data_IF_571200119246
#
_entry.id   IF_571200119246
#
_cell.length_a   1.000
_cell.length_b   1.000
_cell.length_c   1.000
_cell.angle_alpha   90.00
_cell.angle_beta   90.00
_cell.angle_gamma   90.00
#
_symmetry.space_group_name_H-M   'P 1'
#
loop_
_entity.id
_entity.type
_entity.pdbx_description
1 polymer ?
#
# COMPACT_ATOMS: atom_id res chain seq x y z
N UNK A 1 -11.02 -22.65 0.95
CA UNK A 1 -10.78 -21.63 1.88
C UNK A 1 -11.45 -21.28 2.32
N UNK A 2 -12.81 -21.89 2.18
CA UNK A 2 -14.31 -20.73 3.51
C UNK A 2 -14.00 -21.55 4.94
N UNK A 3 -13.97 -22.53 5.40
CA UNK A 3 -14.44 -23.11 6.75
C UNK A 3 -13.24 -22.03 7.78
N UNK A 4 -11.79 -21.95 7.65
CA UNK A 4 -11.44 -21.44 8.52
C UNK A 4 -11.86 -20.22 9.12
N UNK A 5 -12.35 -19.64 8.33
CA UNK A 5 -13.08 -18.35 8.84
C UNK A 5 -13.59 -17.93 9.68
N UNK A 6 -14.93 -19.21 9.92
CA UNK A 6 -15.63 -19.75 10.61
C UNK A 6 -15.73 -20.19 12.09
N UNK A 7 -14.42 -20.19 12.26
CA UNK A 7 -13.88 -21.02 14.11
C UNK A 7 -13.43 -19.95 14.81
N UNK A 8 -13.03 -18.51 14.12
CA UNK A 8 -12.51 -17.09 14.99
C UNK A 8 -13.17 -15.97 14.57
N UNK A 9 -13.54 -15.38 15.41
CA UNK A 9 -14.76 -14.27 15.34
C UNK A 9 -13.96 -13.17 14.45
N UNK A 10 -13.72 -13.26 13.48
CA UNK A 10 -12.62 -12.09 12.81
C UNK A 10 -12.46 -11.17 12.14
N UNK A 11 -12.68 -10.09 11.67
CA UNK A 11 -13.40 -9.38 11.07
C UNK A 11 -11.75 -8.62 10.16
N UNK A 12 -11.98 -8.64 8.46
CA UNK A 12 -10.44 -8.21 8.52
C UNK A 12 -10.98 -7.38 7.01
N UNK A 13 -10.37 -6.63 6.98
CA UNK A 13 -10.81 -5.52 5.64
C UNK A 13 -9.22 -5.65 4.68
N UNK A 14 -9.28 -5.43 4.00
CA UNK A 14 -8.63 -5.17 3.01
C UNK A 14 -8.52 -4.87 1.38
N UNK A 15 -7.67 -3.76 1.42
CA UNK A 15 -7.82 -2.77 -0.09
C UNK A 15 -7.00 -3.54 -1.12
N UNK A 16 -8.16 -3.52 -2.50
CA UNK A 16 -7.64 -4.50 -3.14
C UNK A 16 -7.07 -2.93 -4.03
N UNK A 17 -7.11 -1.61 -3.91
CA UNK A 17 -6.62 -0.96 -5.06
C UNK A 17 -4.94 -0.24 -4.33
N UNK A 18 -4.31 -0.95 -3.80
CA UNK A 18 -2.97 -0.45 -3.55
C UNK A 18 -1.91 -1.55 -4.03
N UNK A 19 -0.90 -2.03 -3.45
CA UNK A 19 -0.15 -2.78 -3.88
C UNK A 19 -0.97 -4.17 -4.82
N UNK A 20 -2.16 -4.59 -4.81
CA UNK A 20 -2.75 -5.69 -5.33
C UNK A 20 -3.30 -4.60 -6.97
N UNK A 21 -3.52 -3.82 -7.28
CA UNK A 21 -3.34 -2.98 -8.80
C UNK A 21 -4.81 -2.64 -8.96
N UNK A 22 -5.67 -3.30 -7.97
CA UNK A 22 -7.14 -2.72 -8.75
C UNK A 22 -7.31 -1.16 -8.28
N UNK A 23 -8.72 -0.88 -10.03
CA UNK A 23 -8.83 0.23 -9.73
C UNK A 23 -9.05 1.44 -8.71
N UNK A 24 -10.07 0.33 -8.17
CA UNK A 24 -10.89 0.78 -7.15
C UNK A 24 -11.24 -0.63 -6.30
N UNK A 25 -11.30 -0.17 -4.90
CA UNK A 25 -12.12 -1.46 -3.83
C UNK A 25 -11.26 -1.94 -2.36
N UNK A 26 -12.29 -2.25 -1.81
CA UNK A 26 -12.01 -3.10 -1.00
C UNK A 26 -12.80 -4.12 -0.39
N UNK A 27 -12.54 -5.47 0.47
CA UNK A 27 -13.22 -6.13 0.83
C UNK A 27 -12.91 -6.24 2.24
N UNK A 28 -14.13 -6.63 2.08
CA UNK A 28 -14.53 -7.11 3.93
C UNK A 28 -15.03 -8.60 4.62
N UNK A 29 -14.64 -9.33 5.00
CA UNK A 29 -14.90 -10.74 5.38
C UNK A 29 -14.76 -10.56 7.05
N UNK A 30 -15.37 -11.70 7.11
CA UNK A 30 -16.46 -12.38 8.78
C UNK A 30 -17.47 -13.18 8.57
N UNK A 31 -18.11 -13.03 9.57
CA UNK A 31 -19.23 -14.16 9.91
C UNK A 31 -20.58 -13.26 8.86
N UNK A 32 -21.08 -14.45 8.62
CA UNK A 32 -22.69 -14.34 7.60
C UNK A 32 -23.65 -12.63 8.82
N UNK A 33 -24.01 -12.90 9.67
CA UNK A 33 -24.47 -11.95 10.75
C UNK A 33 -23.41 -10.69 10.48
N UNK A 34 -22.32 -10.72 10.86
CA UNK A 34 -21.70 -9.67 10.73
C UNK A 34 -21.38 -8.52 9.05
N UNK A 35 -21.54 -9.55 7.67
CA UNK A 35 -21.65 -9.19 6.43
C UNK A 35 -23.02 -8.82 6.41
N UNK A 36 -24.09 -9.21 6.59
CA UNK A 36 -25.65 -8.57 7.16
C UNK A 36 -25.88 -7.28 7.09
N UNK A 37 -25.39 -7.22 8.68
CA UNK A 37 -25.07 -6.25 9.23
C UNK A 37 -24.07 -4.87 8.52
N UNK A 38 -23.19 -4.92 7.92
CA UNK A 38 -21.78 -4.72 6.89
C UNK A 38 -23.33 -3.73 5.88
N UNK A 39 -23.62 -5.11 4.71
CA UNK A 39 -24.52 -4.79 3.98
C UNK A 39 -25.19 -3.24 4.15
N UNK A 40 -26.03 -3.27 5.45
CA UNK A 40 -27.11 -2.53 5.64
C UNK A 40 -26.07 -1.20 5.64
N UNK A 41 -25.52 -1.09 6.60
CA UNK A 41 -24.45 0.26 6.60
C UNK A 41 -23.88 0.60 5.38
N UNK A 42 -23.49 -0.35 4.46
CA UNK A 42 -22.78 0.03 3.13
C UNK A 42 -23.70 0.37 2.54
N UNK A 43 -25.41 0.44 2.30
CA UNK A 43 -26.62 0.57 1.97
C UNK A 43 -26.55 2.15 2.70
N UNK A 44 -26.47 2.49 3.62
CA UNK A 44 -26.93 4.01 4.73
C UNK A 44 -25.59 4.39 4.11
N UNK A 45 -24.50 4.55 4.04
CA UNK A 45 -22.99 4.94 3.54
C UNK A 45 -23.09 5.26 2.15
N UNK A 46 -24.06 5.37 1.20
CA UNK A 46 -24.31 5.85 0.02
C UNK A 46 -23.59 4.57 -1.23
N UNK A 47 -22.76 3.41 -0.21
CA UNK A 47 -21.87 2.47 -1.42
C UNK A 47 -22.73 1.48 -1.69
N UNK A 48 -23.85 1.50 -2.03
CA UNK A 48 -24.61 0.73 -2.66
C UNK A 48 -24.98 0.84 -4.24
N UNK A 49 -23.60 1.05 -5.00
CA UNK A 49 -23.04 1.01 -6.29
C UNK A 49 -24.46 0.15 -7.14
N UNK A 50 -25.04 0.39 -8.34
CA UNK A 50 -25.30 -0.39 -9.37
C UNK A 50 -23.80 -0.72 -10.52
N UNK A 51 -24.36 -1.82 -11.48
CA UNK A 51 -23.15 -2.61 -12.43
C UNK A 51 -21.96 -2.65 -12.00
N UNK A 52 -21.51 -2.61 -10.52
CA UNK A 52 -20.30 -3.07 -9.82
C UNK A 52 -19.42 -3.89 -10.76
N UNK A 53 -19.67 -4.70 -11.47
CA UNK A 53 -19.49 -6.16 -12.14
C UNK A 53 -18.01 -5.40 -13.28
N UNK A 54 -17.60 -4.34 -13.28
CA UNK A 54 -16.20 -3.90 -14.39
C UNK A 54 -15.21 -4.21 -12.66
N UNK A 55 -15.64 -3.29 -11.65
CA UNK A 55 -14.69 -3.38 -10.87
C UNK A 55 -14.62 -4.52 -9.95
N UNK A 56 -15.38 -5.43 -10.38
CA UNK A 56 -15.30 -6.67 -9.38
C UNK A 56 -14.56 -7.46 -10.27
N UNK A 57 -14.35 -7.54 -11.40
CA UNK A 57 -13.45 -8.28 -12.68
C UNK A 57 -12.01 -7.81 -12.70
N UNK A 58 -11.97 -6.46 -12.28
CA UNK A 58 -10.53 -5.92 -12.14
C UNK A 58 -9.85 -6.46 -10.46
N UNK A 59 -11.16 -6.48 -9.76
CA UNK A 59 -10.62 -6.58 -8.43
C UNK A 59 -9.85 -8.26 -8.22
N UNK A 60 -11.01 -9.18 -9.25
CA UNK A 60 -10.37 -10.52 -9.32
C UNK A 60 -9.60 -10.77 -10.01
N UNK A 61 -8.64 -10.15 -10.96
CA UNK A 61 -7.48 -10.49 -11.45
C UNK A 61 -6.59 -9.67 -10.62
N UNK A 62 -6.65 -8.46 -9.99
CA UNK A 62 -5.65 -8.09 -8.92
C UNK A 62 -5.56 -9.43 -7.96
N UNK A 63 -6.62 -9.70 -7.35
CA UNK A 63 -6.20 -10.65 -6.24
C UNK A 63 -5.85 -11.78 -7.13
N UNK A 64 -5.86 -12.59 -7.75
CA UNK A 64 -5.44 -13.86 -9.19
C UNK A 64 -3.92 -13.61 -9.14
N UNK A 65 -3.32 -12.66 -9.43
CA UNK A 65 -2.64 -12.15 -10.48
C UNK A 65 -0.98 -11.34 -9.55
N UNK A 66 -1.55 -10.94 -8.53
CA UNK A 66 -0.53 -9.55 -7.91
C UNK A 66 0.07 -10.41 -6.35
N UNK A 67 -1.37 -10.98 -5.76
CA UNK A 67 -0.68 -11.11 -4.46
C UNK A 67 0.96 -11.93 -4.63
N UNK A 68 1.16 -13.08 -5.45
CA UNK A 68 1.99 -13.41 -5.34
C UNK A 68 3.13 -12.41 -5.87
N UNK A 69 3.46 -11.46 -5.94
CA UNK A 69 4.23 -10.42 -6.65
C UNK A 69 4.34 -9.72 -5.66
N UNK A 70 3.75 -9.42 -4.79
CA UNK A 70 3.87 -8.21 -3.68
C UNK A 70 5.71 -9.00 -2.83
N UNK A 71 5.98 -9.80 -3.05
CA UNK A 71 7.46 -10.19 -2.02
C UNK A 71 8.37 -9.68 -2.90
N UNK A 72 7.85 -9.34 -4.49
CA UNK A 72 9.37 -8.62 -4.96
C UNK A 72 8.92 -7.11 -5.24
N UNK A 73 8.11 -6.67 -4.48
CA UNK A 73 8.20 -5.60 -3.73
C UNK A 73 8.88 -4.61 -2.63
N UNK A 74 8.29 -6.11 -1.84
CA UNK A 74 9.33 -6.66 -0.81
C UNK A 74 11.00 -6.18 -1.08
N UNK A 75 11.53 -7.07 -1.93
CA UNK A 75 12.84 -6.78 -2.36
C UNK A 75 13.42 -5.95 -2.56
N UNK A 76 12.62 -5.37 -3.75
CA UNK A 76 12.81 -3.96 -4.44
C UNK A 76 12.92 -2.78 -3.82
N UNK A 77 12.30 -2.64 -2.17
CA UNK A 77 12.13 -1.86 -1.23
C UNK A 77 13.50 -1.76 -0.41
N UNK A 78 13.99 -3.30 -0.43
CA UNK A 78 15.44 -3.28 0.63
C UNK A 78 16.55 -2.76 -0.73
N UNK A 79 16.72 -3.26 -1.89
CA UNK A 79 17.51 -2.93 -3.18
C UNK A 79 17.15 -1.43 -2.51
N UNK A 80 16.63 -0.69 -2.47
CA UNK A 80 16.17 0.79 -2.43
C UNK A 80 17.07 1.34 -1.28
N UNK A 81 16.46 0.52 0.17
CA UNK A 81 17.15 0.89 1.26
C UNK A 81 18.22 1.02 1.20
N UNK A 82 18.97 -0.07 0.77
CA UNK A 82 20.28 -0.60 0.82
C UNK A 82 21.31 0.59 -0.31
N UNK A 83 20.78 0.97 -1.19
CA UNK A 83 21.20 1.91 -2.03
C UNK A 83 21.48 3.07 -1.38
N UNK A 84 20.04 3.89 -0.61
CA UNK A 84 20.09 4.68 0.36
C UNK A 84 21.16 5.34 1.25
N UNK A 85 21.13 4.01 1.76
CA UNK A 85 22.23 3.55 2.91
C UNK A 85 23.62 4.02 2.99
N UNK A 86 24.03 4.25 1.55
CA UNK A 86 25.39 4.17 0.64
C UNK A 86 25.36 5.57 0.88
N UNK A 87 24.29 6.52 0.65
CA UNK A 87 24.63 7.77 0.49
C UNK A 87 24.66 8.96 1.79
N UNK A 88 25.57 9.55 2.01
CA UNK A 88 25.62 10.69 3.52
C UNK A 88 25.05 11.17 3.97
N UNK A 89 24.26 11.94 2.62
CA UNK A 89 23.40 13.00 2.71
C UNK A 89 22.43 12.19 3.46
N UNK A 90 21.82 10.85 3.56
CA UNK A 90 20.68 9.96 3.91
C UNK A 90 20.72 9.07 4.89
N UNK A 91 20.16 9.20 5.67
CA UNK A 91 20.04 8.27 7.19
C UNK A 91 19.02 7.01 6.90
N UNK A 92 19.14 5.84 6.98
CA UNK A 92 18.26 5.12 6.98
C UNK A 92 18.30 3.52 7.26
N UNK A 93 16.83 3.21 8.30
CA UNK A 93 17.18 1.84 9.05
C UNK A 93 16.50 0.43 8.29
N UNK A 94 17.72 0.03 8.22
CA UNK A 94 17.29 -0.85 7.06
C UNK A 94 16.43 -2.52 8.08
N UNK A 95 15.92 -2.19 9.03
CA UNK A 95 15.51 -3.27 10.58
C UNK A 95 13.96 -2.82 10.38
N UNK A 96 13.80 -1.56 9.52
CA UNK A 96 12.74 -1.01 9.69
C UNK A 96 12.23 -1.56 8.05
N UNK A 97 12.67 -1.71 7.51
CA UNK A 97 12.43 -2.19 5.84
C UNK A 97 11.80 -3.98 5.47
N UNK A 98 10.73 -3.80 6.55
CA UNK A 98 9.73 -5.07 6.35
C UNK A 98 8.99 -5.16 5.18
N UNK A 99 8.71 -4.52 4.59
CA UNK A 99 7.51 -4.23 3.65
C UNK A 99 7.98 -3.44 2.10
N UNK A 100 6.84 -2.93 1.54
CA UNK A 100 7.04 -2.32 -0.07
C UNK A 100 7.41 -0.76 0.63
N UNK A 101 7.59 -0.23 2.15
CA UNK A 101 7.62 1.01 2.26
C UNK A 101 9.19 1.23 2.83
N UNK A 102 9.36 2.62 2.29
CA UNK A 102 10.99 3.16 2.61
C UNK A 102 11.14 4.57 3.53
N UNK A 103 11.37 4.76 4.61
CA UNK A 103 11.40 5.63 5.19
C UNK A 103 12.48 6.29 5.39
N UNK A 104 13.26 7.15 5.61
CA UNK A 104 14.91 7.36 5.49
C UNK A 104 14.94 9.21 5.77
N UNK A 105 15.66 9.74 6.64
CA UNK A 105 15.92 10.77 7.48
C UNK A 105 17.16 11.71 6.23
N UNK A 106 16.44 12.48 6.20
CA UNK A 106 17.77 13.36 5.31
C UNK A 106 18.92 14.33 6.48
N UNK A 107 19.83 13.68 6.07
CA UNK A 107 21.14 14.40 7.20
C UNK A 107 21.43 15.39 6.91
N UNK A 108 21.72 16.01 5.53
CA UNK A 108 21.94 17.16 5.05
C UNK A 108 20.67 18.47 5.70
N UNK A 109 21.24 19.51 6.06
CA UNK A 109 20.02 20.17 6.88
C UNK A 109 19.85 21.48 5.81
N UNK A 110 20.91 21.41 4.97
CA UNK A 110 20.67 22.45 3.78
C UNK A 110 19.32 22.25 2.69
N UNK A 111 19.82 20.61 3.01
CA UNK A 111 18.54 19.81 2.05
C UNK A 111 17.36 19.63 2.71
N UNK A 112 15.84 20.31 2.37
CA UNK A 112 14.66 20.06 2.88
C UNK A 112 13.99 19.02 1.85
N UNK A 113 12.81 18.20 2.38
CA UNK A 113 12.16 17.02 1.58
C UNK A 113 11.52 18.11 0.71
N UNK A 114 10.83 19.15 0.82
CA UNK A 114 10.25 19.81 -0.47
C UNK A 114 11.00 20.17 -1.58
N UNK A 115 12.31 20.10 -1.28
CA UNK A 115 13.70 20.82 -2.56
C UNK A 115 13.65 19.47 -3.03
N UNK A 116 13.82 18.55 -2.44
CA UNK A 116 14.36 17.11 -2.91
C UNK A 116 13.56 16.03 -3.28
N UNK A 117 12.40 16.75 -3.17
CA UNK A 117 10.95 16.06 -4.39
C UNK A 117 11.10 16.61 -5.44
N UNK A 118 10.80 17.96 -5.44
CA UNK A 118 11.16 18.84 -6.86
C UNK A 118 12.44 18.48 -7.65
N UNK A 119 13.61 18.20 -7.19
CA UNK A 119 14.73 17.98 -7.81
C UNK A 119 14.62 16.20 -8.46
N UNK A 120 14.00 15.45 -7.52
CA UNK A 120 13.65 13.83 -8.10
C UNK A 120 12.19 13.76 -9.02
N UNK A 121 11.27 14.83 -9.27
CA UNK A 121 10.20 14.70 -10.19
C UNK A 121 11.48 14.95 -11.32
N UNK A 122 11.93 16.26 -11.44
CA UNK A 122 12.48 16.30 -12.54
C UNK A 122 13.26 15.22 -13.33
N UNK A 123 13.91 14.67 -12.14
CA UNK A 123 14.43 12.89 -13.09
C UNK A 123 13.02 11.95 -13.31
N UNK A 124 12.15 12.18 -13.00
CA UNK A 124 10.51 11.21 -13.17
C UNK A 124 10.74 10.36 -11.56
N UNK A 125 10.96 11.17 -10.64
CA UNK A 125 10.98 9.69 -9.22
C UNK A 125 9.92 10.87 -8.58
N UNK A 126 9.07 10.13 -8.08
CA UNK A 126 7.83 10.92 -7.15
C UNK A 126 8.23 9.94 -5.78
N UNK A 127 8.19 10.71 -4.77
CA UNK A 127 8.30 10.68 -3.80
C UNK A 127 7.72 11.58 -2.62
N UNK A 128 7.30 11.34 -1.04
CA UNK A 128 6.39 12.09 -0.79
C UNK A 128 7.11 12.45 0.61
N UNK A 129 6.84 13.58 1.52
CA UNK A 129 7.40 14.36 2.68
C UNK A 129 6.32 13.06 3.83
N UNK A 130 7.04 12.66 4.24
CA UNK A 130 6.42 12.31 5.33
C UNK A 130 6.64 13.27 6.75
N UNK A 131 7.68 13.95 6.75
CA UNK A 131 7.68 15.04 8.19
C UNK A 131 8.79 16.21 7.56
N UNK A 132 9.07 17.20 8.42
CA UNK A 132 10.05 18.25 8.01
C UNK A 132 11.21 17.49 7.80
N UNK A 133 11.83 16.82 8.18
CA UNK A 133 12.89 15.91 8.05
C UNK A 133 13.17 14.43 7.31
N UNK A 134 11.79 13.91 7.00
CA UNK A 134 11.90 12.30 6.19
C UNK A 134 10.94 12.10 5.16
N UNK A 135 11.64 11.49 4.20
CA UNK A 135 10.52 11.24 3.18
C UNK A 135 10.09 9.92 3.41
N UNK A 136 9.32 9.54 2.67
CA UNK A 136 8.34 8.04 2.30
C UNK A 136 8.82 8.00 0.70
N UNK A 137 8.92 6.59 0.62
CA UNK A 137 9.05 5.98 -0.58
C UNK A 137 8.17 4.54 -1.13
N UNK A 138 7.36 4.79 -1.54
CA UNK A 138 6.65 3.57 -1.70
C UNK A 138 7.26 2.66 -3.15
N UNK A 139 7.49 1.80 -3.08
CA UNK A 139 7.26 0.74 -4.07
C UNK A 139 5.86 -0.46 -4.65
N UNK A 140 5.46 -0.78 -6.05
CA UNK A 140 4.47 -1.12 -6.23
C UNK A 140 5.02 -1.91 -7.79
N UNK A 141 4.99 -3.51 -7.92
CA UNK A 141 4.97 -3.64 -9.19
C UNK A 141 3.69 -3.63 -9.72
N UNK A 142 2.31 -3.69 -8.94
CA UNK A 142 1.17 -3.36 -9.99
C UNK A 142 0.94 -2.07 -10.72
#
# INVERSE_FOLDING_TARGET
MCDCISLLNVKVQVCLSKGLGAPVGSVIVGSKDFIYKAKILRKTLGGGMRQVGILCAAAYVAVRDTVGKLADDHTKAKVLADGLKKIKQFTVDLTSVETNMVFFDIADPHITPDKLCQVLEQRNVLAMPASSKRLNSVRSTA
#
